data_IF_565861549335
#
_entry.id   IF_565861549335
#
_cell.length_a   1.000
_cell.length_b   1.000
_cell.length_c   1.000
_cell.angle_alpha   90.00
_cell.angle_beta   90.00
_cell.angle_gamma   90.00
#
_symmetry.space_group_name_H-M   'P 1'
#
loop_
_entity.id
_entity.type
_entity.pdbx_description
1 polymer ?
#
# COMPACT_ATOMS: atom_id res chain seq x y z
N UNK A 1 63.35 15.07 5.68
CA UNK A 1 62.40 15.51 4.73
C UNK A 1 61.56 14.55 4.94
N UNK A 2 60.58 14.87 5.48
CA UNK A 2 59.07 13.79 5.64
C UNK A 2 57.97 14.36 4.80
N UNK A 3 57.60 13.42 4.12
CA UNK A 3 56.58 13.49 2.95
C UNK A 3 55.80 13.35 3.56
N UNK A 4 54.71 14.34 3.70
CA UNK A 4 53.02 14.49 4.28
C UNK A 4 52.25 13.95 2.80
N UNK A 5 51.56 13.15 2.92
CA UNK A 5 50.80 12.24 2.07
C UNK A 5 49.21 12.75 2.73
N UNK A 6 49.47 13.23 1.26
CA UNK A 6 47.71 13.66 1.23
C UNK A 6 46.26 12.89 1.26
N UNK A 7 45.40 12.40 2.15
CA UNK A 7 44.82 11.36 2.19
C UNK A 7 43.06 12.10 1.73
N UNK A 8 42.92 12.03 0.27
CA UNK A 8 41.50 12.72 -0.19
C UNK A 8 40.31 11.61 0.24
N UNK A 9 39.79 12.31 0.65
CA UNK A 9 38.50 11.57 1.31
C UNK A 9 37.35 11.54 0.21
N UNK A 10 36.86 11.05 -0.78
CA UNK A 10 35.71 10.63 -1.44
C UNK A 10 34.93 10.78 -0.89
N UNK A 11 33.68 11.52 -0.80
CA UNK A 11 32.50 11.50 -0.11
C UNK A 11 31.70 10.85 -1.17
N UNK A 12 31.44 9.71 -1.23
CA UNK A 12 29.99 9.08 -2.03
C UNK A 12 28.67 9.40 -1.53
N UNK A 13 28.26 10.23 -2.13
CA UNK A 13 26.67 10.83 -2.00
C UNK A 13 26.04 10.02 -2.97
N UNK A 14 25.57 8.58 -1.92
CA UNK A 14 24.51 7.81 -2.51
C UNK A 14 23.21 8.65 -2.94
N UNK A 15 22.78 8.65 -4.31
CA UNK A 15 21.48 9.30 -4.83
C UNK A 15 20.30 9.14 -3.85
N UNK A 16 19.33 9.82 -3.28
CA UNK A 16 18.47 10.24 -2.16
C UNK A 16 17.48 9.81 -3.48
N UNK A 17 16.67 8.19 -3.40
CA UNK A 17 15.51 7.95 -4.15
C UNK A 17 14.16 9.41 -3.72
N UNK A 18 14.00 10.25 -4.39
CA UNK A 18 12.72 11.02 -4.12
C UNK A 18 11.46 9.87 -4.31
N UNK A 19 10.89 10.40 -3.27
CA UNK A 19 9.31 9.70 -3.31
C UNK A 19 8.33 11.26 -3.69
N UNK A 20 7.81 10.87 -5.25
CA UNK A 20 7.30 12.47 -5.44
C UNK A 20 5.96 12.13 -5.03
N UNK A 21 5.28 13.25 -4.13
CA UNK A 21 4.31 13.42 -3.30
C UNK A 21 3.29 14.04 -4.24
N UNK A 22 2.11 13.39 -4.50
CA UNK A 22 0.72 14.08 -5.55
C UNK A 22 0.00 14.37 -4.92
N UNK A 23 0.07 14.31 -3.46
CA UNK A 23 -0.85 14.88 -2.75
C UNK A 23 -1.41 14.30 -1.62
N UNK A 24 -2.37 14.89 -0.87
CA UNK A 24 -3.38 14.42 0.75
C UNK A 24 -4.31 14.76 -0.09
N UNK A 25 -5.42 13.74 0.36
CA UNK A 25 -6.77 13.65 0.39
C UNK A 25 -7.30 12.68 1.58
N UNK A 26 -7.69 14.09 2.40
CA UNK A 26 -8.42 13.30 3.48
C UNK A 26 -7.26 12.53 4.07
N UNK A 27 -7.43 11.40 4.52
CA UNK A 27 -6.87 10.34 5.25
C UNK A 27 -6.19 9.04 4.01
N UNK A 28 -6.08 9.94 2.44
CA UNK A 28 -5.70 8.98 1.67
C UNK A 28 -4.11 10.24 1.39
N UNK A 29 -3.02 9.29 1.42
CA UNK A 29 -1.85 10.18 0.15
C UNK A 29 -1.76 9.52 -0.83
N UNK A 30 -1.26 10.21 -2.14
CA UNK A 30 -1.21 9.79 -3.54
C UNK A 30 0.56 9.71 -3.48
N UNK A 31 1.10 9.39 -4.09
CA UNK A 31 2.90 8.99 -4.21
C UNK A 31 3.30 8.39 -5.56
N UNK A 32 4.31 8.80 -6.09
CA UNK A 32 4.87 8.13 -7.26
C UNK A 32 6.48 7.84 -6.85
N UNK A 33 7.37 6.42 -7.05
CA UNK A 33 8.29 6.04 -6.75
C UNK A 33 8.90 5.72 -7.85
N UNK A 34 10.03 6.07 -8.34
CA UNK A 34 10.99 5.57 -9.65
C UNK A 34 11.53 3.57 -8.61
N UNK A 35 11.61 3.40 -9.72
CA UNK A 35 12.23 1.87 -9.36
C UNK A 35 13.51 2.18 -9.30
N UNK A 36 14.18 1.14 -9.09
CA UNK A 36 15.47 1.21 -9.01
C UNK A 36 15.90 0.15 -10.25
N UNK A 37 17.40 0.47 -10.96
CA UNK A 37 17.30 -0.58 -12.35
C UNK A 37 16.48 -0.53 -13.61
N UNK A 38 16.09 0.98 -13.39
CA UNK A 38 15.07 0.78 -14.97
C UNK A 38 13.97 0.33 -14.55
N UNK A 39 13.13 -0.14 -13.53
CA UNK A 39 12.40 -1.15 -13.37
C UNK A 39 10.82 0.08 -13.57
N UNK A 40 11.37 1.45 -14.03
CA UNK A 40 9.92 2.30 -14.18
C UNK A 40 9.53 2.60 -13.10
N UNK A 41 8.39 3.59 -13.19
CA UNK A 41 7.60 4.48 -12.34
C UNK A 41 6.74 3.11 -11.63
N UNK A 42 6.14 3.53 -10.07
CA UNK A 42 5.24 3.11 -9.55
C UNK A 42 3.83 3.97 -9.07
N UNK A 43 2.79 4.24 -9.13
CA UNK A 43 1.90 5.34 -8.35
C UNK A 43 0.88 4.59 -7.56
N UNK A 44 0.71 5.09 -6.67
CA UNK A 44 -0.04 4.06 -5.67
C UNK A 44 -0.95 5.53 -4.72
N UNK A 45 -2.29 4.62 -4.38
CA UNK A 45 -2.74 5.55 -3.24
C UNK A 45 -2.62 4.96 -2.01
N UNK A 46 -2.50 5.57 -0.61
CA UNK A 46 -2.10 4.77 0.65
C UNK A 46 -2.85 5.53 1.96
N UNK A 47 -3.23 4.44 2.44
CA UNK A 47 -3.71 5.08 3.99
C UNK A 47 -3.44 4.26 4.99
N UNK A 48 -3.40 4.76 6.19
CA UNK A 48 -3.09 4.23 7.65
C UNK A 48 -4.44 4.00 7.75
N UNK A 49 -4.73 2.38 8.54
CA UNK A 49 -6.21 2.01 9.48
C UNK A 49 -6.37 3.67 10.60
N UNK A 50 -7.59 3.53 11.33
CA UNK A 50 -7.69 4.29 12.26
C UNK A 50 -6.63 3.76 13.66
N UNK A 51 -6.99 4.44 14.70
CA UNK A 51 -6.44 3.58 15.61
C UNK A 51 -7.18 2.95 16.23
N UNK A 52 -6.71 2.03 16.90
CA UNK A 52 -7.07 0.23 17.46
C UNK A 52 -6.28 0.26 18.78
N UNK A 53 -6.90 0.26 19.52
CA UNK A 53 -6.57 -0.64 20.99
C UNK A 53 -5.80 -1.90 21.33
N UNK A 54 -6.15 -2.83 20.27
CA UNK A 54 -5.53 -3.58 19.94
C UNK A 54 -4.32 -3.81 19.76
N UNK A 55 -3.06 -4.28 20.45
CA UNK A 55 -1.35 -4.56 19.96
C UNK A 55 -1.22 -4.77 18.05
N UNK A 56 -0.34 -3.85 17.78
CA UNK A 56 0.15 -4.46 16.71
C UNK A 56 1.38 -5.22 16.35
N UNK A 57 1.30 -5.99 16.05
CA UNK A 57 3.18 -6.67 15.59
C UNK A 57 3.09 -5.92 14.17
N UNK A 58 2.54 -5.30 13.28
CA UNK A 58 3.10 -4.44 12.05
C UNK A 58 2.64 -3.50 11.82
N UNK A 59 3.13 -2.61 11.40
CA UNK A 59 2.14 -1.15 11.06
C UNK A 59 1.72 -1.50 9.66
N UNK A 60 -0.24 -1.21 9.85
CA UNK A 60 -0.84 -1.89 8.60
C UNK A 60 -1.42 -0.73 8.18
N UNK A 61 -1.23 -0.90 6.04
CA UNK A 61 -2.06 0.28 5.63
C UNK A 61 -2.27 -0.66 4.46
N UNK A 62 -3.41 0.07 3.75
CA UNK A 62 -3.72 0.07 2.18
C UNK A 62 -2.87 0.75 1.29
N UNK A 63 -3.22 -0.11 0.50
CA UNK A 63 -2.67 0.55 -1.14
C UNK A 63 -2.92 0.67 -2.43
N UNK A 64 -3.70 0.71 -3.34
CA UNK A 64 -3.73 1.02 -4.83
C UNK A 64 -2.91 1.42 -5.95
N UNK A 65 -2.07 0.40 -6.29
CA UNK A 65 -0.88 0.42 -6.95
C UNK A 65 -1.14 0.28 -8.62
N UNK A 66 -0.31 1.26 -9.35
CA UNK A 66 -0.05 0.77 -10.39
C UNK A 66 1.14 1.17 -11.10
N UNK A 67 1.56 -0.05 -11.59
CA UNK A 67 2.94 -0.12 -12.29
C UNK A 67 2.77 -0.21 -13.65
N UNK A 68 3.54 0.62 -14.56
CA UNK A 68 2.93 0.67 -15.98
C UNK A 68 3.39 -0.03 -16.68
N UNK A 69 4.75 -0.61 -16.42
CA UNK A 69 6.02 -1.53 -17.19
C UNK A 69 5.30 -2.74 -17.05
N UNK A 70 4.72 -2.78 -15.68
CA UNK A 70 4.36 -4.55 -15.91
C UNK A 70 2.61 -4.75 -16.15
N UNK A 71 2.21 -3.89 -16.78
CA UNK A 71 0.57 -4.04 -17.19
C UNK A 71 -0.29 -3.94 -16.00
N UNK A 72 -0.02 -3.58 -15.08
CA UNK A 72 -0.41 -3.74 -13.47
C UNK A 72 -1.48 -2.53 -12.98
N UNK A 73 -2.57 -2.46 -13.26
CA UNK A 73 -3.62 -1.32 -12.25
C UNK A 73 -4.62 -1.56 -11.71
N UNK A 74 -4.09 -0.75 -10.83
CA UNK A 74 -5.50 -0.58 -9.57
C UNK A 74 -4.84 -1.95 -8.57
N UNK A 75 -3.93 -2.79 -8.64
CA UNK A 75 -3.58 -3.48 -7.59
C UNK A 75 -3.98 -2.87 -5.86
N UNK A 76 -4.74 -3.79 -5.39
CA UNK A 76 -5.03 -3.78 -3.90
C UNK A 76 -4.18 -4.48 -2.98
N UNK A 77 -3.62 -4.02 -2.20
CA UNK A 77 -2.70 -4.84 -1.38
C UNK A 77 -2.90 -4.31 0.43
N UNK A 78 -2.97 -4.84 1.20
CA UNK A 78 -3.34 -5.00 2.70
C UNK A 78 -2.01 -5.21 3.36
N UNK A 79 -1.69 -4.16 4.02
CA UNK A 79 -0.21 -4.49 5.18
C UNK A 79 -1.22 -5.52 6.22
N UNK A 80 -1.18 -5.96 7.15
CA UNK A 80 -1.93 -6.75 8.16
C UNK A 80 -1.39 -5.90 9.40
N UNK A 81 -2.03 -5.86 10.73
CA UNK A 81 -1.43 -5.86 11.82
C UNK A 81 -0.66 -6.69 12.52
N UNK A 82 -1.13 -8.14 12.08
CA UNK A 82 -0.83 -9.05 12.44
C UNK A 82 -0.35 -10.03 11.28
N UNK A 83 0.11 -11.54 11.77
CA UNK A 83 0.37 -12.41 10.68
C UNK A 83 -1.43 -13.25 11.13
N UNK A 84 -1.38 -13.91 9.83
CA UNK A 84 -2.86 -14.59 9.60
C UNK A 84 -2.43 -16.13 9.88
N UNK A 85 -3.15 -16.59 10.33
CA UNK A 85 -2.89 -18.27 10.86
C UNK A 85 -3.04 -19.35 9.48
N UNK A 86 -2.39 -19.88 9.07
CA UNK A 86 -2.44 -20.72 8.04
C UNK A 86 -3.88 -21.17 7.53
N UNK A 87 -4.17 -21.20 6.94
CA UNK A 87 -5.58 -20.85 6.33
C UNK A 87 -6.77 -20.06 6.55
N UNK A 88 -6.48 -19.51 7.60
CA UNK A 88 -7.66 -18.55 7.68
C UNK A 88 -8.07 -17.43 6.58
N UNK A 89 -9.21 -17.52 6.47
CA UNK A 89 -9.65 -16.21 5.88
C UNK A 89 -9.39 -14.94 6.02
N UNK A 90 -9.19 -14.38 5.38
CA UNK A 90 -9.01 -12.79 5.10
C UNK A 90 -10.37 -12.47 4.53
N UNK A 91 -11.02 -11.93 5.09
CA UNK A 91 -11.94 -11.00 4.44
C UNK A 91 -11.78 -9.42 4.73
N UNK A 92 -12.49 -8.65 3.50
CA UNK A 92 -12.43 -6.93 3.06
C UNK A 92 -14.27 -6.93 3.42
N UNK A 93 -14.65 -5.76 4.13
CA UNK A 93 -15.89 -5.40 4.27
C UNK A 93 -16.37 -4.01 3.91
N UNK A 94 -17.24 -4.13 2.95
CA UNK A 94 -17.21 -2.35 2.72
C UNK A 94 -19.00 -2.70 2.42
N UNK A 95 -19.19 -2.11 2.91
CA UNK A 95 -21.47 -1.50 3.56
C UNK A 95 -21.55 -3.02 3.58
N UNK A 96 -22.68 -3.53 2.23
CA UNK A 96 -22.90 -5.02 2.08
C UNK A 96 -22.13 -5.59 1.40
N UNK A 97 -20.98 -5.28 0.52
CA UNK A 97 -20.18 -6.03 -0.31
C UNK A 97 -19.17 -6.68 0.54
N UNK A 98 -19.20 -7.97 0.43
CA UNK A 98 -17.62 -8.99 1.50
C UNK A 98 -16.68 -9.32 0.17
N UNK A 99 -15.54 -9.48 0.33
CA UNK A 99 -14.38 -10.36 -0.55
C UNK A 99 -13.60 -11.12 0.64
N UNK A 100 -13.45 -12.36 -0.04
CA UNK A 100 -12.44 -13.09 0.24
C UNK A 100 -10.96 -12.90 -0.56
N UNK A 101 -10.20 -12.10 0.31
CA UNK A 101 -8.96 -11.62 -0.39
C UNK A 101 -7.60 -12.96 -0.44
N UNK A 102 -6.94 -13.21 -1.07
CA UNK A 102 -5.82 -14.30 -0.88
C UNK A 102 -4.63 -13.79 -0.31
N UNK A 103 -3.65 -14.38 0.61
CA UNK A 103 -2.52 -13.79 1.35
C UNK A 103 -1.69 -14.91 2.51
N UNK A 104 -0.88 -14.32 2.83
CA UNK A 104 -0.21 -15.29 3.78
C UNK A 104 0.69 -13.76 4.85
N UNK A 105 1.67 -14.44 6.04
CA UNK A 105 2.30 -13.84 6.78
C UNK A 105 1.36 -12.68 7.37
N UNK A 106 1.68 -11.57 7.29
CA UNK A 106 0.87 -10.32 7.23
C UNK A 106 0.89 -9.02 6.09
N UNK A 107 0.12 -10.02 4.63
CA UNK A 107 -0.08 -9.10 3.79
C UNK A 107 -1.32 -10.16 3.46
N UNK A 108 -2.35 -9.27 2.29
CA UNK A 108 -3.52 -9.31 1.53
C UNK A 108 -3.40 -8.86 0.35
N UNK A 109 -3.97 -9.73 -0.77
CA UNK A 109 -4.24 -9.20 -1.97
C UNK A 109 -5.71 -9.63 -2.61
N UNK A 110 -6.23 -8.80 -3.43
CA UNK A 110 -7.32 -9.41 -4.44
C UNK A 110 -7.09 -10.39 -5.29
N UNK A 111 -7.83 -11.61 -5.32
CA UNK A 111 -7.10 -12.84 -5.51
C UNK A 111 -6.72 -12.60 -7.21
N UNK A 112 -7.49 -11.84 -7.64
CA UNK A 112 -7.06 -11.40 -9.84
C UNK A 112 -7.45 -9.67 -9.89
N UNK A 113 -7.22 -9.58 -11.13
CA UNK A 113 -7.38 -8.42 -11.37
C UNK A 113 -8.46 -7.86 -11.70
N UNK A 114 -9.99 -9.06 -11.68
CA UNK A 114 -11.34 -8.78 -11.56
C UNK A 114 -12.15 -7.78 -10.10
N UNK A 115 -11.42 -8.61 -9.44
CA UNK A 115 -11.68 -8.46 -7.87
C UNK A 115 -11.05 -7.20 -7.54
N UNK A 116 -10.04 -6.67 -7.94
CA UNK A 116 -9.49 -5.49 -7.66
C UNK A 116 -9.78 -4.42 -8.41
N UNK A 117 -10.67 -4.36 -9.75
CA UNK A 117 -11.03 -3.13 -10.20
C UNK A 117 -12.72 -4.04 -8.84
N UNK A 118 -13.27 -4.42 -9.00
CA UNK A 118 -14.74 -4.78 -8.01
C UNK A 118 -14.04 -4.24 -6.48
N UNK A 119 -12.92 -4.05 -6.08
CA UNK A 119 -12.69 -3.28 -4.84
C UNK A 119 -12.52 -2.15 -4.78
N UNK A 120 -11.96 -1.67 -6.07
CA UNK A 120 -11.54 0.06 -6.17
C UNK A 120 -12.97 0.43 -6.89
N UNK A 121 -13.85 0.06 -7.45
CA UNK A 121 -15.45 0.46 -7.95
C UNK A 121 -15.85 0.48 -6.30
N UNK A 122 -16.14 -0.18 -5.30
CA UNK A 122 -16.93 -0.26 -4.13
C UNK A 122 -16.28 1.15 -2.95
N UNK A 123 -14.75 1.13 -3.14
CA UNK A 123 -14.36 2.04 -2.79
C UNK A 123 -14.63 3.20 -3.02
N UNK A 124 -15.43 3.97 -3.76
CA UNK A 124 -15.95 4.98 -4.20
C UNK A 124 -17.13 5.36 -3.87
N UNK A 125 -17.50 4.26 -3.51
CA UNK A 125 -19.05 4.55 -2.99
C UNK A 125 -19.28 4.42 -1.13
N UNK A 126 -18.36 3.37 -0.78
CA UNK A 126 -18.20 3.38 0.74
C UNK A 126 -17.87 4.63 1.41
N UNK A 127 -17.93 4.88 2.72
CA UNK A 127 -16.92 5.90 3.64
C UNK A 127 -16.22 4.80 4.30
N UNK A 128 -16.20 3.29 4.48
CA UNK A 128 -15.01 2.62 5.34
C UNK A 128 -15.18 1.23 4.72
N UNK A 129 -13.97 1.08 5.11
CA UNK A 129 -13.44 -0.33 4.25
C UNK A 129 -12.93 -1.19 5.97
N UNK A 130 -13.17 -2.38 6.16
CA UNK A 130 -12.60 -3.12 7.38
C UNK A 130 -11.69 -4.15 6.71
N UNK A 131 -10.54 -4.91 6.74
CA UNK A 131 -9.86 -6.05 6.26
C UNK A 131 -9.81 -6.52 8.09
N UNK A 132 -10.07 -7.99 8.23
CA UNK A 132 -10.44 -8.87 9.26
C UNK A 132 -9.66 -10.10 9.08
N UNK A 133 -9.12 -10.60 9.78
CA UNK A 133 -9.11 -12.21 10.22
C UNK A 133 -8.47 -12.61 11.33
N UNK A 134 -8.04 -13.98 11.47
CA UNK A 134 -7.44 -14.91 12.56
C UNK A 134 -6.04 -14.77 12.89
N UNK A 135 -5.21 -14.37 13.88
CA UNK A 135 -3.94 -14.62 14.01
C UNK A 135 -3.27 -15.55 14.58
N UNK A 136 -2.09 -16.10 14.39
CA UNK A 136 -1.62 -16.94 14.72
C UNK A 136 -1.91 -18.03 16.08
N UNK A 137 -1.96 -16.86 16.88
CA UNK A 137 -2.70 -17.43 18.48
C UNK A 137 -4.45 -17.59 18.25
N UNK A 138 -4.89 -17.51 17.40
CA UNK A 138 -6.35 -17.79 16.99
C UNK A 138 -7.41 -16.65 17.99
N UNK A 139 -6.36 -15.28 17.65
CA UNK A 139 -7.42 -14.27 18.42
C UNK A 139 -7.61 -13.32 17.03
N UNK A 140 -9.27 -13.23 17.05
CA UNK A 140 -9.39 -12.11 15.69
C UNK A 140 -8.69 -10.72 15.39
N UNK A 141 -8.79 -10.33 14.45
CA UNK A 141 -7.79 -8.64 14.18
C UNK A 141 -8.70 -8.14 13.34
N UNK A 142 -8.83 -6.86 13.13
CA UNK A 142 -9.37 -6.05 12.31
C UNK A 142 -8.47 -4.78 12.03
N UNK A 143 -8.65 -4.11 10.54
CA UNK A 143 -7.51 -2.82 10.27
C UNK A 143 -9.02 -2.40 9.88
N UNK A 144 -9.92 -1.32 10.01
CA UNK A 144 -10.50 -0.33 9.47
C UNK A 144 -9.96 1.05 9.08
N UNK A 145 -10.03 1.05 7.87
CA UNK A 145 -9.63 2.50 7.10
C UNK A 145 -11.17 3.45 6.65
N UNK A 146 -10.77 4.98 7.04
CA UNK A 146 -11.91 5.58 6.50
C UNK A 146 -11.68 5.64 4.89
N UNK A 147 -12.42 6.01 3.59
CA UNK A 147 -12.61 6.05 2.35
C UNK A 147 -12.69 7.52 1.94
N UNK A 148 -12.94 8.63 3.15
CA UNK A 148 -12.50 9.74 2.63
C UNK A 148 -11.41 10.24 1.82
N UNK A 149 -11.45 10.75 0.85
CA UNK A 149 -10.08 11.01 0.12
C UNK A 149 -9.97 9.85 -1.04
N UNK A 150 -10.13 8.66 -0.56
CA UNK A 150 -9.48 7.26 -1.11
C UNK A 150 -9.64 7.71 -2.76
N UNK A 151 -10.86 8.41 -3.27
CA UNK A 151 -11.29 8.00 -4.87
C UNK A 151 -10.28 9.18 -5.61
N UNK A 152 -10.04 10.37 -4.99
CA UNK A 152 -9.25 11.38 -5.07
C UNK A 152 -7.97 11.10 -5.26
N UNK A 153 -7.41 10.58 -4.21
CA UNK A 153 -6.15 9.60 -4.46
C UNK A 153 -5.53 8.68 -5.28
N UNK A 154 -6.59 7.93 -5.31
CA UNK A 154 -6.45 7.04 -6.42
C UNK A 154 -6.23 7.22 -8.05
N UNK A 155 -6.83 8.38 -8.28
CA UNK A 155 -7.14 8.92 -9.52
C UNK A 155 -6.20 10.26 -9.61
N UNK A 156 -5.29 10.65 -8.47
CA UNK A 156 -3.92 11.12 -8.79
C UNK A 156 -2.99 10.00 -9.39
N UNK A 157 -3.00 8.97 -8.48
CA UNK A 157 -1.93 8.40 -8.64
C UNK A 157 -1.63 7.53 -10.25
N UNK A 158 -3.36 7.19 -10.91
CA UNK A 158 -3.37 7.19 -11.97
C UNK A 158 -3.11 7.60 -13.03
N UNK A 159 -3.36 9.12 -12.96
CA UNK A 159 -2.90 10.27 -14.24
C UNK A 159 -1.78 10.14 -13.96
N UNK A 160 -1.06 10.22 -12.62
CA UNK A 160 0.54 10.37 -12.67
C UNK A 160 1.40 9.34 -13.40
N UNK A 161 0.53 8.11 -13.51
CA UNK A 161 1.29 6.92 -13.92
C UNK A 161 0.86 6.59 -15.65
N UNK A 162 -0.55 7.46 -15.78
CA UNK A 162 -0.43 7.50 -17.29
C UNK A 162 0.24 8.46 -18.19
N UNK A 163 0.63 9.71 -17.51
CA UNK A 163 1.16 10.80 -18.30
C UNK A 163 2.79 10.00 -18.24
N UNK A 164 3.20 9.23 -19.52
CA UNK A 164 4.85 9.05 -20.46
C UNK A 164 5.68 10.40 -20.43
#
# INVERSE_FOLDING_TARGET
MIRLAAVVLVAITAPLQAKDSLGVFGDWGAFRDELRNGGGSRCYAIAMPAPSRLQRDHEPYATIATWPRRNIRGQVHFRLSREVRNAAAITLQMNSKSFTLTGGAANAWARDRAMDAAIVAAMRSASRMTVSSVDRSGRRFSNTYTLDGASSAMDAATIACARR
#
